data_IF_342377411146
#
_entry.id   IF_342377411146
#
_cell.length_a   1.000
_cell.length_b   1.000
_cell.length_c   1.000
_cell.angle_alpha   90.00
_cell.angle_beta   90.00
_cell.angle_gamma   90.00
#
_symmetry.space_group_name_H-M   'P 1'
#
loop_
_entity.id
_entity.type
_entity.pdbx_description
1 polymer ?
#
# COMPACT_ATOMS: atom_id res chain seq x y z
N UNK A 1 -27.31 18.85 19.77
CA UNK A 1 -27.83 20.04 19.28
C UNK A 1 -26.90 21.30 18.50
N UNK A 2 -25.82 20.64 17.51
CA UNK A 2 -25.21 21.21 16.71
C UNK A 2 -25.81 21.33 14.95
N UNK A 3 -27.03 20.34 14.61
CA UNK A 3 -27.87 20.39 13.83
C UNK A 3 -29.07 21.28 13.80
N UNK A 4 -29.03 22.88 14.45
CA UNK A 4 -29.19 24.04 14.17
C UNK A 4 -28.80 25.21 13.64
N UNK A 5 -27.70 25.14 13.39
CA UNK A 5 -26.98 26.25 12.59
C UNK A 5 -26.47 26.05 10.93
N UNK A 6 -27.09 26.57 9.99
CA UNK A 6 -27.09 26.31 8.80
C UNK A 6 -25.60 27.50 8.05
N UNK A 7 -24.94 28.05 9.30
CA UNK A 7 -23.68 28.94 9.02
C UNK A 7 -22.63 28.36 9.16
N UNK A 8 -22.57 27.06 9.99
CA UNK A 8 -21.70 25.85 10.01
C UNK A 8 -21.58 24.54 9.33
N UNK A 9 -22.73 24.92 8.41
CA UNK A 9 -23.23 23.88 7.50
C UNK A 9 -22.12 24.12 6.63
N UNK A 10 -22.54 25.33 6.00
CA UNK A 10 -21.86 25.74 5.10
C UNK A 10 -20.45 26.03 4.76
N UNK A 11 -20.11 26.46 6.54
CA UNK A 11 -18.37 26.59 6.50
C UNK A 11 -18.10 24.96 6.38
N UNK A 12 -18.58 23.84 7.07
CA UNK A 12 -18.12 22.68 6.65
C UNK A 12 -18.50 22.17 5.33
N UNK A 13 -19.08 22.60 4.17
CA UNK A 13 -19.52 22.52 3.20
C UNK A 13 -18.21 22.97 2.52
N UNK A 14 -18.03 24.49 2.59
CA UNK A 14 -16.53 24.98 2.23
C UNK A 14 -15.27 24.37 2.18
N UNK A 15 -15.10 24.06 3.73
CA UNK A 15 -13.86 22.73 4.21
C UNK A 15 -13.85 21.44 3.31
N UNK A 16 -15.03 21.02 3.06
CA UNK A 16 -15.11 19.58 2.89
C UNK A 16 -14.82 19.87 1.06
N UNK A 17 -15.96 21.24 0.53
CA UNK A 17 -15.33 21.31 -1.39
C UNK A 17 -13.53 21.52 -1.08
N UNK A 18 -12.77 22.24 0.06
CA UNK A 18 -11.68 22.32 -0.20
C UNK A 18 -10.46 21.45 -0.45
N UNK A 19 -11.10 20.38 0.21
CA UNK A 19 -10.44 19.36 0.77
C UNK A 19 -10.60 17.78 0.03
N UNK A 20 -11.68 17.75 -0.57
CA UNK A 20 -12.15 16.66 -1.10
C UNK A 20 -13.11 17.16 -2.73
N UNK A 21 -13.02 18.32 -3.20
CA UNK A 21 -13.50 18.94 -4.97
C UNK A 21 -12.92 18.60 -5.56
N UNK A 22 -11.02 18.12 -5.34
CA UNK A 22 -10.44 17.90 -6.40
C UNK A 22 -10.13 16.64 -6.45
N UNK A 23 -11.29 15.56 -6.03
CA UNK A 23 -11.06 13.94 -6.36
C UNK A 23 -11.59 13.91 -7.56
N UNK A 24 -11.17 12.99 -8.33
CA UNK A 24 -11.67 12.04 -9.66
C UNK A 24 -13.38 11.63 -8.84
N UNK A 25 -14.50 12.11 -9.67
CA UNK A 25 -15.78 12.12 -9.96
C UNK A 25 -16.36 12.08 -8.31
N UNK A 26 -15.79 13.18 -7.72
CA UNK A 26 -16.58 13.74 -6.64
C UNK A 26 -17.49 15.23 -6.69
N UNK A 27 -17.87 15.75 -6.50
CA UNK A 27 -18.73 16.39 -6.73
C UNK A 27 -19.04 17.14 -5.25
N UNK A 28 -18.97 18.65 -4.83
CA UNK A 28 -19.44 18.73 -3.51
C UNK A 28 -20.09 20.67 -4.14
N UNK A 29 -21.31 20.81 -3.96
CA UNK A 29 -21.95 21.97 -4.49
C UNK A 29 -20.61 23.39 -3.87
N UNK A 30 -21.14 24.34 -4.74
CA UNK A 30 -20.62 25.55 -3.59
C UNK A 30 -21.47 26.29 -3.18
N UNK A 31 -20.89 26.60 -1.68
CA UNK A 31 -21.54 27.49 -0.67
C UNK A 31 -21.82 28.63 -0.76
N UNK A 32 -22.97 29.54 -0.57
CA UNK A 32 -23.37 30.55 -0.99
C UNK A 32 -23.43 31.06 0.08
N UNK A 33 -22.14 31.41 0.85
CA UNK A 33 -21.60 31.72 2.52
C UNK A 33 -22.44 33.22 3.08
N UNK A 34 -22.33 33.93 1.88
CA UNK A 34 -23.22 35.50 1.84
C UNK A 34 -24.49 35.70 2.08
N UNK A 35 -25.26 34.47 1.68
CA UNK A 35 -26.63 34.68 1.39
C UNK A 35 -27.40 33.51 2.53
N UNK A 36 -26.50 32.38 3.08
CA UNK A 36 -26.40 31.62 4.07
C UNK A 36 -27.20 32.50 5.53
N UNK A 37 -28.24 32.17 6.05
CA UNK A 37 -28.27 32.40 7.12
C UNK A 37 -28.50 31.21 8.20
N UNK A 38 -28.49 31.44 9.71
CA UNK A 38 -28.78 30.58 10.65
C UNK A 38 -29.70 29.43 10.45
N UNK A 39 -30.72 30.23 9.86
CA UNK A 39 -32.45 29.12 9.49
C UNK A 39 -32.27 29.04 7.59
N UNK A 40 -31.27 29.30 6.83
CA UNK A 40 -31.56 29.36 5.21
C UNK A 40 -30.21 29.03 4.75
N UNK A 41 -29.73 27.64 4.32
CA UNK A 41 -28.72 27.31 4.13
C UNK A 41 -29.27 27.48 2.24
N UNK A 42 -27.99 28.30 1.42
CA UNK A 42 -27.74 28.39 0.47
C UNK A 42 -26.76 27.80 -0.56
N UNK A 43 -27.07 26.95 -1.29
CA UNK A 43 -25.86 25.99 -2.19
C UNK A 43 -26.11 26.22 -3.94
N UNK A 44 -25.10 25.67 -4.45
CA UNK A 44 -25.16 25.59 -5.88
C UNK A 44 -26.15 24.20 -5.82
N UNK A 45 -26.87 24.52 -7.04
CA UNK A 45 -28.10 23.40 -7.40
C UNK A 45 -27.02 22.25 -8.19
N UNK A 46 -27.44 20.70 -7.65
CA UNK A 46 -27.07 19.51 -8.53
C UNK A 46 -28.15 18.70 -8.68
N UNK A 47 -27.93 18.09 -9.96
CA UNK A 47 -28.93 17.80 -10.66
C UNK A 47 -28.02 16.08 -10.40
N UNK A 48 -29.38 14.72 -10.30
CA UNK A 48 -29.12 13.45 -10.47
C UNK A 48 -30.20 12.74 -10.06
N UNK A 49 -29.91 11.71 -9.73
CA UNK A 49 -31.08 10.36 -8.94
C UNK A 49 -29.92 9.60 -7.52
N UNK A 50 -30.84 9.88 -6.08
CA UNK A 50 -30.01 9.46 -5.07
C UNK A 50 -29.11 8.15 -5.31
N UNK A 51 -28.09 7.80 -4.93
CA UNK A 51 -27.34 6.73 -4.90
C UNK A 51 -27.65 5.66 -4.62
N UNK A 52 -28.81 5.34 -3.50
CA UNK A 52 -29.15 4.43 -3.39
C UNK A 52 -30.49 3.40 -4.49
N UNK A 53 -30.24 4.56 -5.04
CA UNK A 53 -32.15 4.01 -5.91
C UNK A 53 -31.19 3.53 -7.72
N UNK A 54 -29.75 4.01 -8.46
CA UNK A 54 -29.49 3.77 -9.18
C UNK A 54 -28.40 2.70 -9.10
N UNK A 55 -27.89 1.79 -8.39
CA UNK A 55 -27.96 0.38 -8.37
C UNK A 55 -26.41 0.59 -8.67
N UNK A 56 -25.57 1.89 -8.82
CA UNK A 56 -24.05 2.33 -9.31
C UNK A 56 -22.92 1.43 -8.70
N UNK A 57 -22.08 0.72 -8.96
CA UNK A 57 -21.52 0.18 -8.36
C UNK A 57 -20.01 1.18 -8.10
N UNK A 58 -19.61 1.83 -8.92
CA UNK A 58 -19.08 2.58 -9.57
C UNK A 58 -18.59 4.09 -8.34
N UNK A 59 -20.10 4.40 -8.37
CA UNK A 59 -20.56 5.48 -7.61
C UNK A 59 -20.12 4.94 -5.89
N UNK A 60 -20.67 3.60 -5.71
CA UNK A 60 -20.38 3.68 -4.66
C UNK A 60 -18.79 3.44 -3.78
N UNK A 61 -18.58 2.77 -5.06
CA UNK A 61 -16.33 2.74 -4.64
C UNK A 61 -15.92 4.02 -4.79
N UNK A 62 -16.58 5.25 -5.26
CA UNK A 62 -16.53 6.35 -5.53
C UNK A 62 -16.28 6.80 -4.16
N UNK A 63 -17.92 7.02 -3.44
CA UNK A 63 -17.80 6.94 -1.81
C UNK A 63 -17.41 6.39 -0.85
N UNK A 64 -16.69 4.74 -0.78
CA UNK A 64 -15.95 4.26 -0.31
C UNK A 64 -14.20 5.20 -0.36
N UNK A 65 -13.97 5.20 -1.32
CA UNK A 65 -12.61 5.87 -1.28
C UNK A 65 -12.53 7.39 -1.27
N UNK A 66 -13.54 8.22 -0.99
CA UNK A 66 -13.81 10.04 -0.63
C UNK A 66 -13.95 9.19 0.83
N UNK A 67 -14.64 8.48 0.93
CA UNK A 67 -14.51 8.21 2.99
C UNK A 67 -13.35 7.72 3.47
N UNK A 68 -12.54 7.21 2.88
CA UNK A 68 -11.34 6.76 3.15
C UNK A 68 -10.35 7.87 3.08
N UNK A 69 -10.42 8.85 2.13
CA UNK A 69 -9.70 9.85 1.76
C UNK A 69 -10.04 10.70 3.29
N UNK A 70 -11.04 10.84 3.45
CA UNK A 70 -11.84 11.67 4.41
C UNK A 70 -10.97 11.36 5.92
N UNK A 71 -11.41 10.42 6.02
CA UNK A 71 -10.98 9.60 7.56
C UNK A 71 -9.03 9.28 7.62
N UNK A 72 -8.59 9.20 6.45
CA UNK A 72 -7.18 8.79 6.52
C UNK A 72 -6.40 10.26 5.99
N UNK A 73 -6.24 10.56 4.99
CA UNK A 73 -5.64 11.41 3.92
C UNK A 73 -5.66 13.11 5.24
N UNK A 74 -6.84 13.44 5.30
CA UNK A 74 -7.32 15.10 6.01
C UNK A 74 -7.98 14.80 7.37
N UNK A 75 -8.58 13.49 7.85
CA UNK A 75 -9.01 13.81 9.03
C UNK A 75 -10.51 14.27 8.89
N UNK A 76 -10.90 15.08 7.95
CA UNK A 76 -12.04 15.95 8.46
C UNK A 76 -13.32 15.29 7.63
N UNK A 77 -13.95 14.36 8.13
CA UNK A 77 -15.31 13.17 7.60
C UNK A 77 -16.26 13.20 8.01
N UNK A 78 -16.95 12.91 6.88
CA UNK A 78 -18.71 13.17 7.19
C UNK A 78 -18.99 11.41 7.71
N UNK A 79 -19.47 11.91 9.28
CA UNK A 79 -20.23 11.02 10.09
C UNK A 79 -21.08 10.50 9.55
N UNK A 80 -22.04 10.80 8.92
CA UNK A 80 -23.23 10.15 8.40
C UNK A 80 -23.78 10.26 7.01
N UNK A 81 -23.02 9.45 6.19
CA UNK A 81 -23.18 9.90 4.65
C UNK A 81 -24.09 9.15 4.55
N UNK A 82 -25.34 9.79 4.97
CA UNK A 82 -27.15 8.95 4.72
C UNK A 82 -26.84 8.40 2.98
N UNK A 83 -27.38 7.65 2.63
CA UNK A 83 -27.53 7.44 0.91
C UNK A 83 -28.68 8.75 0.43
N UNK A 84 -29.58 9.34 1.00
CA UNK A 84 -30.36 10.48 0.96
C UNK A 84 -29.62 11.13 0.56
N UNK A 85 -28.66 11.57 0.70
CA UNK A 85 -27.45 13.40 0.61
C UNK A 85 -26.19 12.75 -0.32
N UNK A 86 -26.35 11.60 -0.95
CA UNK A 86 -25.41 11.54 -1.80
C UNK A 86 -26.04 10.96 -3.76
N UNK A 87 -25.86 12.27 -4.05
CA UNK A 87 -26.65 11.51 -5.52
C UNK A 87 -25.27 11.59 -6.54
N UNK A 88 -26.19 10.24 -7.47
CA UNK A 88 -25.07 10.17 -8.66
C UNK A 88 -25.16 11.55 -10.00
N UNK A 89 -24.73 12.16 -10.00
CA UNK A 89 -24.87 13.53 -11.42
C UNK A 89 -25.26 12.66 -12.82
N UNK A 90 -25.94 13.14 -13.66
CA UNK A 90 -26.62 12.86 -15.09
C UNK A 90 -25.55 12.54 -15.63
N UNK A 91 -23.93 13.14 -15.52
CA UNK A 91 -22.90 13.37 -16.27
C UNK A 91 -21.55 12.03 -15.47
N UNK A 92 -22.07 11.28 -14.35
CA UNK A 92 -21.81 10.34 -13.88
C UNK A 92 -20.82 10.75 -12.74
N UNK A 93 -20.62 11.58 -12.19
CA UNK A 93 -20.13 11.83 -10.65
C UNK A 93 -21.15 11.92 -9.47
N UNK A 94 -20.37 11.58 -7.84
CA UNK A 94 -20.99 11.23 -6.88
C UNK A 94 -20.76 12.86 -6.65
N UNK A 95 -21.97 13.39 -5.87
CA UNK A 95 -22.27 14.31 -5.38
C UNK A 95 -22.49 14.18 -3.55
N UNK A 96 -22.30 14.83 -2.54
CA UNK A 96 -22.38 15.61 -1.30
C UNK A 96 -23.68 16.34 -1.65
N UNK A 97 -24.44 16.52 -0.45
CA UNK A 97 -25.62 17.38 -0.34
C UNK A 97 -25.77 17.88 1.25
N UNK A 98 -25.38 16.76 2.23
CA UNK A 98 -25.50 17.28 3.67
C UNK A 98 -24.06 17.36 4.39
N UNK A 99 -23.76 18.73 5.12
CA UNK A 99 -22.66 18.69 5.91
C UNK A 99 -23.16 19.39 6.92
N UNK A 100 -23.86 18.65 7.64
CA UNK A 100 -24.28 19.33 9.05
C UNK A 100 -23.81 18.46 9.90
N UNK A 101 -22.94 16.90 9.68
CA UNK A 101 -22.76 15.88 10.74
C UNK A 101 -20.89 15.81 10.32
N UNK A 102 -20.20 16.79 10.56
CA UNK A 102 -18.92 16.22 10.45
C UNK A 102 -18.56 16.52 11.42
N UNK A 103 -17.08 15.75 11.44
CA UNK A 103 -15.91 15.47 12.53
C UNK A 103 -14.65 15.45 12.51
N UNK A 104 -13.76 15.45 12.94
CA UNK A 104 -11.92 15.52 13.08
C UNK A 104 -11.80 14.12 13.42
N UNK A 105 -10.53 13.90 12.99
CA UNK A 105 -9.61 13.42 13.23
C UNK A 105 -8.07 13.75 13.81
N UNK A 106 -7.52 13.45 14.66
CA UNK A 106 -5.85 13.94 15.01
C UNK A 106 -5.19 13.08 13.95
N UNK A 107 -3.89 13.71 13.51
CA UNK A 107 -3.08 12.78 12.50
C UNK A 107 -2.50 11.36 13.27
N UNK A 108 -2.04 11.36 14.71
CA UNK A 108 -2.12 10.38 15.52
C UNK A 108 -2.95 9.12 15.41
N UNK A 109 -4.06 9.39 15.21
CA UNK A 109 -5.17 8.55 15.49
C UNK A 109 -4.84 7.72 13.96
N UNK A 110 -4.98 8.76 12.37
CA UNK A 110 -4.81 8.31 11.95
C UNK A 110 -3.38 7.04 11.08
N UNK A 111 -2.50 7.78 11.52
CA UNK A 111 -1.19 6.69 11.35
C UNK A 111 -1.82 5.63 12.25
N UNK A 112 -2.20 5.64 13.57
CA UNK A 112 -2.30 4.57 14.37
C UNK A 112 -3.67 3.82 13.38
N UNK A 113 -4.28 3.73 12.81
CA UNK A 113 -5.29 3.22 11.99
C UNK A 113 -4.87 2.63 10.74
N UNK A 114 -3.54 3.42 9.92
CA UNK A 114 -3.14 2.68 8.83
C UNK A 114 -2.09 1.69 9.12
N UNK A 115 -1.23 2.02 10.61
CA UNK A 115 -0.24 0.62 11.61
C UNK A 115 -1.47 -0.43 11.38
N UNK A 116 -2.58 -0.12 12.41
CA UNK A 116 -3.30 -1.61 12.46
C UNK A 116 -3.63 -2.43 11.39
N UNK A 117 -3.87 -1.72 10.01
CA UNK A 117 -4.57 -2.07 9.06
C UNK A 117 -3.08 -2.55 8.47
N UNK A 118 -1.58 -2.14 8.68
CA UNK A 118 -0.80 -3.10 8.13
C UNK A 118 0.06 -4.16 8.54
N UNK A 119 -0.45 -4.22 10.38
CA UNK A 119 -0.41 -5.29 11.15
C UNK A 119 -1.11 -6.27 10.59
N UNK A 120 -2.51 -6.29 10.56
CA UNK A 120 -3.59 -7.04 10.30
C UNK A 120 -3.47 -7.85 9.26
N UNK A 121 -2.64 -7.52 7.67
CA UNK A 121 -2.67 -7.87 6.98
C UNK A 121 -1.12 -8.56 6.65
N UNK A 122 -0.34 -8.08 7.64
CA UNK A 122 0.71 -8.76 7.65
C UNK A 122 1.04 -10.06 8.71
N UNK A 123 -0.42 -9.90 9.30
CA UNK A 123 -0.79 -11.28 10.41
C UNK A 123 0.38 -11.07 11.88
N UNK A 124 1.12 -9.79 11.94
CA UNK A 124 1.38 -9.23 12.96
C UNK A 124 0.69 -9.20 14.36
N UNK A 125 0.14 -10.22 14.70
CA UNK A 125 -1.35 -10.40 15.58
C UNK A 125 -0.42 -9.47 17.25
N UNK A 126 0.87 -9.48 17.32
CA UNK A 126 1.50 -8.97 18.66
C UNK A 126 1.59 -7.13 18.19
N UNK A 127 1.74 -6.60 17.27
CA UNK A 127 2.07 -5.63 16.83
C UNK A 127 0.15 -4.61 16.88
N UNK A 128 -0.22 -5.50 16.20
CA UNK A 128 -2.25 -4.96 16.30
C UNK A 128 -2.45 -5.13 17.75
N UNK A 129 -2.23 -6.04 18.09
CA UNK A 129 -2.50 -5.64 19.85
C UNK A 129 -1.40 -4.53 20.16
N UNK A 130 -0.90 -3.81 19.97
CA UNK A 130 -0.39 -2.48 20.72
C UNK A 130 -1.32 -1.34 20.26
N UNK A 131 -1.23 -1.61 19.01
CA UNK A 131 -2.16 -0.31 18.06
C UNK A 131 -3.83 -0.32 18.55
N UNK A 132 -4.49 -0.95 19.36
CA UNK A 132 -5.14 -1.76 19.79
C UNK A 132 -5.28 -0.72 20.99
N UNK A 133 -4.56 -0.75 21.99
CA UNK A 133 -3.66 0.31 23.32
C UNK A 133 -3.31 1.75 22.69
N UNK A 134 -2.73 1.83 21.57
CA UNK A 134 -2.81 3.07 21.06
C UNK A 134 -3.89 3.55 20.91
N UNK A 135 -4.59 3.15 19.87
CA UNK A 135 -5.92 3.72 19.58
C UNK A 135 -7.11 3.51 20.95
N UNK A 136 -6.71 3.67 21.79
CA UNK A 136 -7.62 3.58 22.84
C UNK A 136 -8.58 2.86 22.81
N UNK A 137 -8.67 1.75 22.22
CA UNK A 137 -9.64 0.47 22.09
C UNK A 137 -9.30 -0.55 23.20
N UNK A 138 -8.21 -0.42 23.47
CA UNK A 138 -7.87 -1.36 24.81
C UNK A 138 -7.12 -0.69 25.96
N UNK A 139 -7.31 -0.70 27.41
CA UNK A 139 -7.03 0.35 28.33
C UNK A 139 -5.30 -1.00 28.10
N UNK A 140 -3.99 -0.05 29.08
CA UNK A 140 -2.97 -0.01 29.18
C UNK A 140 -2.28 -1.00 29.48
N UNK A 141 -3.69 -1.43 30.65
CA UNK A 141 -3.46 -2.33 31.71
C UNK A 141 -4.39 -4.04 31.01
N UNK A 142 -4.44 -4.06 29.81
CA UNK A 142 -5.21 -5.05 29.02
C UNK A 142 -3.91 -6.27 29.05
N UNK A 143 -4.48 -8.00 29.51
CA UNK A 143 -3.65 -8.52 29.58
C UNK A 143 -2.97 -9.05 27.83
N UNK A 144 -2.01 -8.24 27.52
CA UNK A 144 -1.16 -8.64 26.06
C UNK A 144 -1.68 -9.48 25.60
N UNK A 145 -1.17 -10.70 26.26
CA UNK A 145 -0.99 -12.09 25.72
C UNK A 145 -2.16 -12.83 25.48
N UNK A 146 -3.10 -12.74 26.10
CA UNK A 146 -4.75 -12.97 25.93
C UNK A 146 -5.48 -12.00 24.90
N UNK A 147 -5.05 -10.92 24.89
CA UNK A 147 -5.06 -10.40 23.60
C UNK A 147 -5.01 -10.61 22.76
N UNK A 148 -3.23 -10.68 22.43
CA UNK A 148 -2.78 -11.33 21.48
C UNK A 148 -3.44 -12.41 20.55
N UNK A 149 -3.59 -13.69 21.42
CA UNK A 149 -4.63 -14.65 21.57
C UNK A 149 -5.57 -14.42 20.67
N UNK A 150 -6.65 -13.23 21.65
CA UNK A 150 -7.94 -13.06 20.98
C UNK A 150 -7.91 -12.47 19.43
N UNK A 151 -7.04 -11.92 19.35
CA UNK A 151 -6.93 -11.09 18.06
C UNK A 151 -6.56 -12.04 16.97
N UNK A 152 -6.05 -13.26 17.58
CA UNK A 152 -5.23 -13.80 16.35
C UNK A 152 -6.63 -14.89 16.17
N UNK A 153 -7.27 -14.89 16.80
CA UNK A 153 -8.61 -16.22 16.67
C UNK A 153 -9.50 -15.82 15.51
N UNK A 154 -9.67 -13.92 16.32
CA UNK A 154 -10.75 -13.55 15.35
C UNK A 154 -10.26 -13.22 13.77
N UNK A 155 -8.96 -12.76 13.86
CA UNK A 155 -8.51 -11.76 12.25
C UNK A 155 -7.44 -12.94 11.70
N UNK A 156 -7.28 -14.24 12.34
CA UNK A 156 -6.84 -15.49 11.32
C UNK A 156 -7.63 -15.97 10.63
N UNK A 157 -8.84 -15.98 11.32
CA UNK A 157 -9.83 -16.69 9.77
C UNK A 157 -10.10 -15.71 9.14
N UNK A 158 -9.97 -14.50 8.87
CA UNK A 158 -10.77 -13.32 8.17
C UNK A 158 -9.78 -13.58 7.02
N UNK A 159 -8.21 -12.98 7.59
CA UNK A 159 -7.36 -12.84 6.56
C UNK A 159 -6.86 -14.49 6.01
N UNK A 160 -6.99 -15.25 6.46
CA UNK A 160 -6.81 -16.45 5.37
C UNK A 160 -7.51 -16.85 4.16
N UNK A 161 -8.35 -16.18 4.12
CA UNK A 161 -9.30 -15.96 3.15
C UNK A 161 -8.99 -15.15 1.64
N UNK A 162 -8.05 -13.98 2.49
CA UNK A 162 -7.65 -12.96 1.84
C UNK A 162 -8.36 -11.85 2.26
N UNK A 163 -7.52 -10.53 2.31
CA UNK A 163 -8.44 -8.92 3.01
C UNK A 163 -9.05 -9.23 2.12
N UNK A 164 -9.10 -8.94 0.82
CA UNK A 164 -10.42 -8.46 0.04
C UNK A 164 -11.63 -9.28 0.25
N UNK A 165 -11.90 -10.50 0.98
CA UNK A 165 -12.44 -11.10 0.93
C UNK A 165 -13.44 -11.24 2.66
N UNK A 166 -13.10 -9.82 3.15
CA UNK A 166 -13.39 -9.72 4.55
C UNK A 166 -14.43 -8.68 4.51
N UNK A 167 -15.87 -9.02 5.23
CA UNK A 167 -16.80 -8.43 5.73
C UNK A 167 -16.48 -7.66 6.40
N UNK A 168 -16.76 -6.46 6.45
CA UNK A 168 -16.62 -5.30 7.54
C UNK A 168 -17.64 -5.62 9.08
N UNK A 169 -18.78 -5.77 8.43
CA UNK A 169 -20.36 -6.31 9.09
C UNK A 169 -19.40 -7.47 9.97
N UNK A 170 -18.68 -8.83 9.43
CA UNK A 170 -18.90 -9.63 10.37
C UNK A 170 -17.64 -10.27 11.35
N UNK A 171 -16.73 -9.25 10.63
CA UNK A 171 -15.27 -8.49 11.82
C UNK A 171 -15.72 -7.99 12.66
N UNK A 172 -16.70 -7.13 12.83
CA UNK A 172 -17.04 -6.11 13.25
C UNK A 172 -17.84 -6.90 14.83
N UNK A 173 -18.71 -8.03 13.91
CA UNK A 173 -19.24 -8.87 15.10
C UNK A 173 -18.45 -9.80 15.83
N UNK A 174 -16.99 -10.62 14.85
CA UNK A 174 -16.66 -11.43 15.93
C UNK A 174 -15.81 -10.66 17.27
N UNK A 175 -15.31 -9.32 16.54
CA UNK A 175 -14.60 -8.19 17.34
C UNK A 175 -15.24 -8.22 18.62
N UNK A 176 -16.79 -7.78 18.22
CA UNK A 176 -17.95 -7.64 19.46
C UNK A 176 -18.20 -8.89 20.54
N UNK A 177 -17.98 -9.93 20.30
CA UNK A 177 -17.72 -11.06 21.43
C UNK A 177 -16.71 -11.53 21.62
N UNK A 178 -15.34 -11.07 21.01
CA UNK A 178 -13.91 -10.52 22.13
C UNK A 178 -14.44 -8.96 22.81
N UNK A 179 -14.27 -8.28 22.46
CA UNK A 179 -15.14 -7.19 23.12
C UNK A 179 -15.48 -7.18 24.97
N UNK A 180 -16.25 -7.76 24.91
CA UNK A 180 -16.87 -8.08 26.55
C UNK A 180 -15.79 -9.07 27.11
N UNK A 181 -14.98 -9.58 26.68
CA UNK A 181 -13.70 -10.46 27.47
C UNK A 181 -12.42 -9.30 28.31
N UNK A 182 -12.27 -8.54 27.21
CA UNK A 182 -11.31 -7.54 27.31
C UNK A 182 -11.08 -6.23 27.46
N UNK A 183 -12.71 -5.65 28.35
CA UNK A 183 -13.67 -4.35 28.23
C UNK A 183 -12.87 -3.64 27.33
N UNK A 184 -13.19 -3.97 26.14
CA UNK A 184 -12.76 -3.04 25.01
C UNK A 184 -13.92 -1.68 25.03
N UNK A 185 -13.22 -0.74 25.21
CA UNK A 185 -13.46 0.87 24.44
C UNK A 185 -13.86 1.64 23.61
N UNK A 186 -14.61 1.52 22.64
CA UNK A 186 -15.27 1.62 21.18
C UNK A 186 -15.09 3.66 21.74
N UNK A 187 -14.38 4.10 21.30
CA UNK A 187 -14.18 5.65 21.21
C UNK A 187 -15.41 6.40 20.61
N UNK A 188 -15.65 7.19 20.80
CA UNK A 188 -17.28 7.96 20.47
C UNK A 188 -16.51 7.85 18.99
N UNK A 189 -15.46 8.57 18.63
CA UNK A 189 -15.24 8.58 17.19
C UNK A 189 -15.19 7.64 16.00
N UNK A 190 -14.40 6.63 17.09
CA UNK A 190 -14.46 5.17 16.32
C UNK A 190 -15.97 4.51 15.75
N UNK A 191 -16.73 4.91 16.53
CA UNK A 191 -18.28 4.49 16.41
C UNK A 191 -19.17 5.08 14.98
N UNK A 192 -18.87 6.00 15.10
CA UNK A 192 -18.94 7.03 13.56
C UNK A 192 -18.38 6.65 12.54
N UNK A 193 -17.21 6.46 12.46
CA UNK A 193 -16.31 5.97 10.78
C UNK A 193 -17.01 4.04 11.14
N UNK A 194 -17.08 3.34 12.10
CA UNK A 194 -17.61 2.06 11.80
C UNK A 194 -19.40 2.28 11.13
N UNK A 195 -20.13 3.13 11.85
CA UNK A 195 -21.21 3.28 10.98
C UNK A 195 -21.28 3.78 10.02
N UNK A 196 -19.88 4.98 9.47
CA UNK A 196 -19.78 5.46 7.90
C UNK A 196 -19.70 4.49 6.82
N UNK A 197 -18.94 3.35 7.64
CA UNK A 197 -17.79 2.11 6.33
C UNK A 197 -19.49 1.12 6.13
N UNK A 198 -20.03 1.12 7.52
CA UNK A 198 -21.30 -0.64 7.64
C UNK A 198 -22.39 0.38 6.48
N UNK A 199 -22.39 1.33 6.56
CA UNK A 199 -23.61 1.80 5.71
C UNK A 199 -23.23 2.19 3.94
N UNK A 200 -22.02 2.15 3.79
CA UNK A 200 -21.68 2.13 2.38
C UNK A 200 -21.85 0.57 2.00
N UNK A 201 -21.06 -0.80 3.15
CA UNK A 201 -20.92 -1.67 2.68
C UNK A 201 -22.39 -2.11 2.37
N UNK A 202 -23.75 -1.65 2.96
CA UNK A 202 -24.91 -2.10 2.91
C UNK A 202 -25.56 -1.49 1.58
N UNK A 203 -24.73 0.01 1.30
CA UNK A 203 -25.59 -0.03 -0.08
C UNK A 203 -24.70 -0.87 -0.85
N UNK A 204 -23.34 -1.10 -0.85
CA UNK A 204 -22.32 -1.84 -2.06
C UNK A 204 -23.36 -3.56 -2.13
N UNK A 205 -23.63 -4.14 -0.68
CA UNK A 205 -23.79 -5.29 -1.00
C UNK A 205 -25.56 -5.34 -1.72
N UNK A 206 -26.29 -4.31 -1.30
CA UNK A 206 -27.61 -4.36 -2.30
C UNK A 206 -27.64 -4.37 -3.68
N UNK A 207 -26.53 -4.00 -4.21
CA UNK A 207 -26.14 -4.25 -5.58
C UNK A 207 -25.47 -4.91 -6.05
N UNK A 208 -24.46 -5.44 -5.12
CA UNK A 208 -23.35 -6.47 -5.58
C UNK A 208 -22.94 -7.48 -3.59
N UNK A 209 -23.95 -8.69 -4.11
CA UNK A 209 -23.61 -9.28 -2.80
C UNK A 209 -22.36 -9.56 -2.72
N UNK A 210 -21.18 -10.03 -3.10
CA UNK A 210 -20.02 -10.59 -2.64
C UNK A 210 -19.02 -9.14 -2.49
N UNK A 211 -20.20 -7.71 -2.52
CA UNK A 211 -18.97 -6.79 -2.48
C UNK A 211 -18.24 -6.81 -0.64
N UNK A 212 -16.92 -6.08 -0.60
CA UNK A 212 -16.29 -6.63 0.41
C UNK A 212 -15.28 -5.32 0.56
N UNK A 213 -16.18 -3.77 1.72
CA UNK A 213 -15.41 -2.76 1.18
C UNK A 213 -14.07 -2.36 2.36
N UNK A 214 -13.30 -3.50 2.97
CA UNK A 214 -12.36 -3.28 3.09
C UNK A 214 -11.44 -3.84 2.28
N UNK A 215 -11.88 -4.58 1.15
CA UNK A 215 -11.04 -5.22 -0.58
C UNK A 215 -11.05 -4.14 -1.02
N UNK A 216 -11.34 -3.17 -1.30
CA UNK A 216 -11.99 -1.93 -1.92
C UNK A 216 -11.21 -0.72 -1.42
N UNK A 217 -10.59 -0.84 -0.34
CA UNK A 217 -9.75 0.15 0.51
C UNK A 217 -8.51 -0.49 0.32
N UNK A 218 -8.15 -1.59 0.63
CA UNK A 218 -6.50 -1.90 1.08
C UNK A 218 -5.61 -1.26 -0.25
N UNK A 219 -5.97 -0.71 -1.58
CA UNK A 219 -5.39 -0.44 -2.37
C UNK A 219 -4.78 0.72 -2.20
N UNK A 220 -6.41 1.95 -1.50
CA UNK A 220 -6.05 3.27 -1.02
C UNK A 220 -4.50 2.94 0.15
N UNK A 221 -4.67 2.14 1.25
CA UNK A 221 -3.58 2.32 2.10
C UNK A 221 -2.72 1.81 1.84
N UNK A 222 -2.34 0.99 1.13
CA UNK A 222 -0.92 0.46 0.61
C UNK A 222 -0.43 1.72 -0.59
N UNK A 223 -1.43 2.87 -1.26
CA UNK A 223 -0.70 3.51 -1.59
C UNK A 223 -0.18 4.75 -1.06
N UNK A 224 -1.40 4.87 0.29
CA UNK A 224 -0.92 5.65 1.02
C UNK A 224 0.63 5.39 1.79
N UNK A 225 0.57 4.30 2.23
CA UNK A 225 1.95 4.24 2.87
C UNK A 225 3.26 4.12 2.10
N UNK A 226 3.26 3.99 0.47
CA UNK A 226 3.84 4.03 -0.20
C UNK A 226 4.65 5.43 -0.57
N UNK A 227 3.85 6.27 -0.07
CA UNK A 227 3.74 7.98 -0.57
C UNK A 227 4.03 8.27 0.25
N UNK A 228 3.60 8.13 1.86
CA UNK A 228 3.46 8.91 2.84
C UNK A 228 4.95 9.31 3.31
N UNK A 229 4.79 10.44 3.60
CA UNK A 229 6.37 11.01 4.51
C UNK A 229 6.52 11.43 5.86
N UNK A 230 5.59 10.93 6.83
CA UNK A 230 5.93 10.46 8.14
C UNK A 230 6.55 9.73 8.23
N UNK A 231 7.63 10.02 9.74
CA UNK A 231 8.34 9.17 9.95
C UNK A 231 7.85 7.88 10.56
N UNK A 232 7.02 7.97 11.21
CA UNK A 232 6.23 6.94 11.44
C UNK A 232 5.55 6.09 10.55
N UNK A 233 4.77 6.31 9.58
CA UNK A 233 4.65 5.18 8.27
C UNK A 233 5.77 5.12 7.56
N UNK A 234 6.87 6.06 7.68
CA UNK A 234 8.24 5.25 6.90
C UNK A 234 8.51 3.99 7.47
N UNK A 235 8.78 4.41 9.12
CA UNK A 235 9.16 3.25 10.05
C UNK A 235 8.21 2.26 9.70
N UNK A 236 6.99 2.08 9.94
CA UNK A 236 6.13 0.70 9.72
C UNK A 236 6.31 0.11 8.14
N UNK A 237 6.04 0.67 7.27
CA UNK A 237 6.93 0.55 5.71
C UNK A 237 7.92 -0.10 6.24
N UNK A 238 9.12 0.18 6.47
CA UNK A 238 10.49 -0.16 7.00
C UNK A 238 10.58 -1.52 7.89
N UNK A 239 9.55 -1.74 8.88
CA UNK A 239 9.41 -2.90 9.34
C UNK A 239 8.39 -3.87 8.81
N UNK A 240 7.59 -3.25 7.55
CA UNK A 240 6.87 -4.23 7.03
C UNK A 240 7.76 -4.94 5.65
N UNK A 241 8.93 -4.17 5.06
CA UNK A 241 9.59 -4.35 3.78
C UNK A 241 10.97 -4.97 4.52
N UNK A 242 11.11 -5.09 6.19
CA UNK A 242 12.31 -5.63 6.21
C UNK A 242 11.78 -6.93 7.78
N UNK A 243 12.59 -8.02 7.73
CA UNK A 243 12.67 -8.70 8.91
C UNK A 243 13.77 -9.52 9.14
N UNK A 244 14.55 -8.87 10.78
CA UNK A 244 15.66 -9.65 10.85
C UNK A 244 16.73 -9.23 10.39
N UNK A 245 16.96 -7.84 9.20
CA UNK A 245 17.88 -7.44 8.55
C UNK A 245 17.81 -7.66 6.92
N UNK A 246 16.81 -8.47 6.90
CA UNK A 246 16.32 -9.22 5.45
C UNK A 246 15.50 -8.64 5.19
N UNK A 247 15.62 -8.00 3.49
CA UNK A 247 14.38 -7.51 2.73
C UNK A 247 13.49 -8.44 2.39
N UNK A 248 12.35 -8.54 2.27
CA UNK A 248 11.31 -8.94 1.72
C UNK A 248 10.59 -8.66 0.80
N UNK A 249 10.82 -9.03 -0.51
CA UNK A 249 10.96 -8.10 -1.78
C UNK A 249 9.39 -8.49 -2.13
N UNK A 250 8.88 -9.59 -1.66
CA UNK A 250 7.61 -10.27 -1.58
C UNK A 250 6.34 -9.51 -0.82
N UNK A 251 6.71 -8.29 0.01
CA UNK A 251 5.82 -7.76 0.55
C UNK A 251 5.92 -6.40 0.00
N UNK A 252 6.97 -5.65 -0.86
CA UNK A 252 7.08 -4.63 -1.82
C UNK A 252 6.06 -5.55 -2.92
N UNK A 253 6.28 -6.33 -3.82
CA UNK A 253 5.44 -6.47 -5.02
C UNK A 253 4.06 -6.53 -4.46
N UNK A 254 3.84 -6.87 -3.37
CA UNK A 254 2.16 -7.10 -3.13
C UNK A 254 1.88 -5.67 -2.55
N UNK A 255 2.69 -4.19 -1.73
CA UNK A 255 1.61 -3.37 -1.66
C UNK A 255 1.45 -2.87 -3.52
N UNK A 256 2.85 -2.79 -3.86
CA UNK A 256 2.83 -2.02 -4.95
C UNK A 256 2.10 -2.61 -6.01
N UNK A 257 1.38 -3.76 -6.38
CA UNK A 257 0.38 -4.60 -6.97
C UNK A 257 -1.20 -3.95 -6.98
N UNK A 258 -1.43 -4.23 -5.26
CA UNK A 258 -2.41 -3.50 -4.43
C UNK A 258 -2.77 -1.94 -4.98
N UNK A 259 -1.73 -1.26 -5.12
CA UNK A 259 -1.54 0.33 -4.44
C UNK A 259 -2.46 0.56 -6.41
N UNK A 260 -2.19 0.20 -7.49
CA UNK A 260 -2.22 -0.13 -8.76
C UNK A 260 -3.73 -0.30 -8.77
N UNK A 261 -4.11 -1.85 -8.19
CA UNK A 261 -6.05 -2.30 -8.11
C UNK A 261 -6.31 -0.94 -8.67
N UNK A 262 -6.81 -0.30 -7.36
CA UNK A 262 -7.56 1.20 -7.45
C UNK A 262 -7.46 2.38 -8.40
N UNK A 263 -5.96 1.98 -9.09
CA UNK A 263 -6.48 2.95 -10.38
C UNK A 263 -6.90 2.47 -11.93
N UNK A 264 -6.59 0.86 -11.52
CA UNK A 264 -6.49 0.03 -12.73
C UNK A 264 -7.97 -0.46 -12.83
N UNK A 265 -9.30 -0.75 -11.96
CA UNK A 265 -9.90 -0.88 -11.77
C UNK A 265 -10.95 -0.03 -12.19
N UNK A 266 -10.70 1.38 -11.79
CA UNK A 266 -11.52 2.77 -11.97
C UNK A 266 -11.14 2.79 -13.80
N UNK A 267 -10.02 2.42 -14.23
CA UNK A 267 -9.85 2.90 -15.41
C UNK A 267 -9.96 1.64 -16.55
N UNK A 268 -9.74 0.74 -16.11
CA UNK A 268 -10.35 -0.90 -16.86
C UNK A 268 -11.60 -0.53 -17.26
N UNK A 269 -12.65 -0.46 -15.95
CA UNK A 269 -14.10 -0.03 -16.17
C UNK A 269 -14.32 1.10 -18.02
N UNK A 270 -13.27 1.78 -17.31
CA UNK A 270 -13.42 2.55 -18.61
C UNK A 270 -12.59 2.39 -20.34
N UNK A 271 -11.58 1.71 -20.37
CA UNK A 271 -11.07 1.65 -21.57
C UNK A 271 -11.12 -0.26 -21.64
N UNK A 272 -11.41 -0.46 -22.35
CA UNK A 272 -11.99 -1.96 -23.15
C UNK A 272 -11.12 -1.38 -24.14
N UNK A 273 -10.17 -1.03 -24.20
CA UNK A 273 -9.32 -1.27 -25.74
C UNK A 273 -8.10 -0.66 -25.61
N UNK A 274 -7.05 -1.51 -26.17
CA UNK A 274 -5.71 -1.49 -26.47
C UNK A 274 -4.40 -2.13 -25.39
N UNK A 275 -4.10 -3.17 -26.43
CA UNK A 275 -2.21 -3.76 -25.71
C UNK A 275 -1.76 -2.91 -24.33
N UNK A 276 -1.35 -4.05 -23.27
CA UNK A 276 -0.44 -3.58 -22.72
C UNK A 276 -0.62 -3.68 -21.08
N UNK A 277 -1.30 -4.10 -20.17
CA UNK A 277 -1.66 -4.55 -18.97
C UNK A 277 -0.46 -3.80 -18.24
N UNK A 278 0.61 -5.07 -18.59
CA UNK A 278 2.30 -5.01 -18.15
C UNK A 278 3.07 -3.63 -18.29
N UNK A 279 2.75 -3.14 -19.45
CA UNK A 279 3.38 -1.71 -19.80
C UNK A 279 2.61 -0.78 -18.55
N UNK A 280 1.28 -0.83 -19.20
CA UNK A 280 0.44 0.33 -18.24
C UNK A 280 1.12 0.66 -16.74
N UNK A 281 1.11 -1.05 -16.25
CA UNK A 281 1.52 -1.52 -14.78
C UNK A 281 3.17 -0.77 -14.46
N UNK A 282 4.02 -1.24 -15.23
CA UNK A 282 5.46 -0.52 -15.37
C UNK A 282 5.49 0.72 -15.18
N UNK A 283 4.79 1.28 -16.12
CA UNK A 283 4.96 2.76 -16.42
C UNK A 283 4.17 3.24 -14.84
N UNK A 284 2.90 2.87 -14.50
CA UNK A 284 2.69 3.55 -13.14
C UNK A 284 3.70 3.23 -11.55
N UNK A 285 4.21 2.25 -11.89
CA UNK A 285 5.04 1.97 -10.82
C UNK A 285 6.76 2.77 -11.29
N UNK A 286 7.12 2.71 -12.02
CA UNK A 286 8.12 3.47 -12.65
C UNK A 286 7.78 4.93 -12.17
N UNK A 287 6.46 5.41 -13.02
CA UNK A 287 6.24 6.98 -12.48
C UNK A 287 5.96 7.33 -10.98
N UNK A 288 5.73 6.31 -9.95
CA UNK A 288 5.15 6.13 -8.72
C UNK A 288 6.70 6.22 -7.80
N UNK A 289 7.93 5.17 -8.39
CA UNK A 289 9.05 5.75 -7.47
C UNK A 289 10.16 6.92 -8.13
N UNK A 290 9.81 7.48 -9.45
CA UNK A 290 10.33 8.39 -9.50
C UNK A 290 9.77 10.00 -9.32
N UNK A 291 8.72 9.82 -8.81
CA UNK A 291 8.05 10.91 -8.41
C UNK A 291 8.83 11.59 -6.70
N UNK A 292 8.50 12.54 -6.58
CA UNK A 292 8.87 13.08 -4.90
C UNK A 292 7.99 12.44 -3.91
N UNK A 293 6.97 11.88 -3.97
CA UNK A 293 6.22 11.22 -3.06
C UNK A 293 6.61 9.60 -3.17
N UNK A 294 7.25 8.85 -4.05
CA UNK A 294 8.10 7.53 -4.25
C UNK A 294 9.48 7.98 -3.85
N UNK A 295 9.90 8.69 -2.76
CA UNK A 295 11.69 8.93 -3.00
C UNK A 295 11.74 7.74 -1.94
N UNK A 296 11.23 8.01 -0.68
CA UNK A 296 11.38 6.38 0.00
C UNK A 296 11.46 5.25 -0.18
N UNK A 297 10.40 4.96 -1.01
CA UNK A 297 10.62 3.52 -1.70
C UNK A 297 11.92 3.46 -2.84
N UNK A 298 11.97 4.82 -3.10
CA UNK A 298 13.29 4.65 -4.57
C UNK A 298 14.79 4.64 -3.67
N UNK A 299 14.32 5.00 -2.32
CA UNK A 299 16.00 4.76 -1.68
C UNK A 299 16.20 3.75 -1.39
N UNK A 300 14.83 3.13 -0.98
CA UNK A 300 15.35 1.56 -0.30
C UNK A 300 15.45 0.81 -1.58
N UNK A 301 14.65 1.01 -2.79
CA UNK A 301 15.33 0.05 -4.08
C UNK A 301 16.80 0.62 -4.50
N UNK A 302 17.48 1.29 -4.15
CA UNK A 302 18.64 2.13 -4.75
C UNK A 302 19.29 1.35 -3.99
N UNK A 303 19.17 1.28 -2.47
CA UNK A 303 19.89 0.45 -1.70
C UNK A 303 20.39 -1.09 -2.00
N UNK A 304 18.68 -1.57 -1.70
CA UNK A 304 18.88 -3.04 -2.18
C UNK A 304 19.56 -3.36 -3.45
N UNK A 305 19.42 -2.33 -4.77
CA UNK A 305 20.08 -3.01 -6.18
C UNK A 305 21.50 -3.00 -5.61
N UNK A 306 22.16 -1.43 -5.19
CA UNK A 306 23.45 -1.62 -4.86
C UNK A 306 23.78 -3.03 -3.88
N UNK A 307 22.77 -3.80 -3.28
CA UNK A 307 23.36 -4.64 -2.19
C UNK A 307 23.90 -6.08 -3.22
N UNK A 308 22.50 -6.15 -4.34
CA UNK A 308 22.57 -6.88 -5.62
C UNK A 308 24.10 -6.97 -6.04
N UNK A 309 24.32 -5.67 -6.64
CA UNK A 309 25.39 -5.37 -7.72
C UNK A 309 26.79 -5.97 -6.92
N UNK A 310 26.67 -5.63 -5.86
CA UNK A 310 28.14 -5.61 -4.81
C UNK A 310 28.64 -7.28 -4.70
N UNK A 311 27.02 -7.55 -4.97
CA UNK A 311 26.99 -9.58 -4.64
C UNK A 311 27.59 -10.41 -6.23
N UNK A 312 26.63 -9.53 -6.97
CA UNK A 312 27.06 -9.34 -8.37
C UNK A 312 29.07 -9.65 -8.89
N UNK A 313 29.05 -8.40 -8.40
CA UNK A 313 30.55 -8.22 -8.80
C UNK A 313 31.39 -9.07 -7.87
N UNK A 314 30.62 -9.48 -6.34
CA UNK A 314 31.52 -10.68 -6.04
C UNK A 314 31.37 -12.18 -6.64
N UNK A 315 30.64 -12.19 -7.56
CA UNK A 315 29.87 -13.81 -7.84
C UNK A 315 30.98 -13.74 -9.55
N UNK A 316 31.07 -12.83 -9.69
CA UNK A 316 32.19 -12.51 -11.31
C UNK A 316 33.67 -13.09 -10.79
N UNK A 317 33.32 -11.79 -9.82
CA UNK A 317 35.17 -11.93 -9.46
C UNK A 317 35.67 -13.85 -9.25
N UNK A 318 34.66 -14.47 -7.98
CA UNK A 318 35.29 -15.84 -7.88
C UNK A 318 34.77 -16.98 -8.75
N UNK A 319 33.96 -16.38 -9.98
CA UNK A 319 33.60 -16.99 -10.76
C UNK A 319 35.51 -16.94 -12.15
N UNK A 320 35.92 -15.81 -12.44
CA UNK A 320 36.65 -15.56 -13.10
C UNK A 320 38.40 -15.84 -12.49
N UNK A 321 38.02 -16.01 -10.99
CA UNK A 321 39.59 -16.70 -10.24
C UNK A 321 39.51 -17.59 -9.78
N UNK A 322 37.93 -19.08 -9.81
CA UNK A 322 37.98 -20.37 -10.11
C UNK A 322 39.25 -20.87 -10.44
N UNK A 323 39.51 -20.97 -11.81
CA UNK A 323 40.22 -21.41 -12.54
C UNK A 323 42.31 -21.19 -12.56
N UNK A 324 42.31 -20.19 -11.65
CA UNK A 324 43.67 -19.79 -11.18
C UNK A 324 44.79 -20.97 -10.67
N UNK A 325 45.60 -21.04 -10.88
CA UNK A 325 46.39 -21.87 -9.90
C UNK A 325 47.04 -21.63 -8.22
N UNK A 326 46.65 -20.48 -8.02
CA UNK A 326 47.53 -19.99 -6.80
C UNK A 326 46.20 -18.65 -6.19
N UNK A 327 45.28 -19.56 -5.59
CA UNK A 327 44.01 -18.94 -5.57
C UNK A 327 44.52 -17.76 -3.91
N UNK A 328 44.75 -16.91 -3.58
CA UNK A 328 44.94 -15.93 -2.44
C UNK A 328 43.78 -16.02 -1.69
N UNK A 329 44.08 -16.67 -0.13
CA UNK A 329 43.19 -16.69 0.26
C UNK A 329 42.07 -15.92 1.06
N UNK A 330 42.27 -14.54 0.50
CA UNK A 330 41.62 -13.32 0.62
C UNK A 330 40.41 -13.42 -0.66
N UNK A 331 39.91 -14.56 -1.34
CA UNK A 331 39.20 -14.53 -1.90
C UNK A 331 37.76 -15.01 -1.19
N UNK A 332 37.19 -14.70 -0.26
CA UNK A 332 36.27 -15.05 0.37
C UNK A 332 34.94 -15.57 -0.43
N UNK A 333 34.85 -16.48 -0.32
CA UNK A 333 33.45 -17.36 -0.89
C UNK A 333 32.16 -16.49 -0.85
N UNK A 334 31.18 -16.53 -1.74
CA UNK A 334 30.01 -15.96 -1.56
C UNK A 334 29.49 -16.25 -0.05
N UNK A 335 28.60 -15.44 1.12
CA UNK A 335 28.18 -15.71 2.04
C UNK A 335 26.69 -16.09 1.11
N UNK A 336 26.18 -16.36 2.62
CA UNK A 336 24.33 -16.49 2.65
C UNK A 336 23.64 -15.00 2.13
N UNK A 337 23.91 -14.56 2.81
CA UNK A 337 23.73 -12.98 2.78
C UNK A 337 23.65 -12.47 0.60
N UNK A 338 24.95 -12.83 0.16
CA UNK A 338 25.25 -12.14 -0.70
C UNK A 338 24.78 -12.97 -1.85
N UNK A 339 23.81 -14.56 -1.93
CA UNK A 339 23.10 -15.26 -2.26
C UNK A 339 21.91 -14.53 -2.33
N UNK A 340 21.38 -14.35 -1.12
CA UNK A 340 19.77 -13.39 -0.81
C UNK A 340 19.80 -12.48 -1.71
N UNK A 341 21.00 -11.13 -1.63
CA UNK A 341 21.24 -9.94 -2.50
C UNK A 341 21.11 -10.13 -3.77
N UNK A 342 21.34 -11.36 -4.45
CA UNK A 342 21.04 -11.73 -5.62
C UNK A 342 19.73 -12.55 -6.19
N UNK A 343 19.29 -13.20 -5.53
CA UNK A 343 17.80 -13.31 -6.06
C UNK A 343 16.94 -12.36 -5.42
N UNK A 344 17.31 -11.34 -4.56
CA UNK A 344 16.32 -10.16 -4.69
C UNK A 344 17.02 -9.01 -6.06
N UNK A 345 17.93 -9.10 -6.30
CA UNK A 345 18.03 -7.82 -7.37
C UNK A 345 17.43 -8.62 -8.36
N UNK A 346 17.44 -9.78 -8.73
CA UNK A 346 16.51 -10.54 -9.99
C UNK A 346 15.49 -10.68 -10.07
N UNK A 347 14.81 -10.47 -8.94
CA UNK A 347 13.32 -10.07 -8.98
C UNK A 347 13.31 -8.54 -8.51
N UNK A 348 13.81 -7.62 -8.22
CA UNK A 348 13.96 -6.40 -8.21
C UNK A 348 14.00 -5.55 -10.21
N UNK A 349 14.51 -6.40 -10.86
CA UNK A 349 14.68 -6.18 -12.11
C UNK A 349 13.58 -6.93 -13.11
N UNK A 350 12.80 -7.90 -12.65
CA UNK A 350 11.81 -8.69 -13.00
C UNK A 350 10.45 -7.65 -13.01
N UNK A 351 10.51 -7.13 -11.50
CA UNK A 351 9.20 -6.06 -11.32
C UNK A 351 9.69 -4.57 -11.99
N UNK A 352 10.73 -4.28 -12.37
CA UNK A 352 10.97 -3.19 -12.93
C UNK A 352 10.95 -3.10 -14.50
N UNK A 353 10.60 -4.08 -14.71
CA UNK A 353 11.14 -4.75 -16.56
C UNK A 353 9.60 -5.04 -16.89
N UNK A 354 8.94 -5.71 -15.84
CA UNK A 354 7.84 -5.95 -16.20
C UNK A 354 7.36 -7.20 -16.92
N UNK A 355 8.69 -8.25 -16.74
CA UNK A 355 8.77 -9.84 -17.54
C UNK A 355 7.96 -10.47 -16.54
N UNK A 356 6.11 -10.98 -16.89
CA UNK A 356 5.72 -11.87 -16.13
C UNK A 356 6.33 -13.30 -17.15
N UNK A 357 6.50 -14.09 -15.60
CA UNK A 357 7.27 -15.13 -16.44
C UNK A 357 5.94 -16.01 -17.14
N UNK A 358 5.95 -16.36 -18.46
CA UNK A 358 5.35 -17.25 -18.35
C UNK A 358 5.62 -18.64 -18.07
N UNK A 359 4.79 -19.06 -17.18
CA UNK A 359 4.75 -20.12 -16.39
C UNK A 359 5.61 -21.31 -17.08
N UNK A 360 6.60 -22.01 -17.35
CA UNK A 360 7.18 -22.90 -17.33
C UNK A 360 7.57 -23.56 -16.25
N UNK A 361 7.02 -24.06 -14.97
CA UNK A 361 6.98 -24.87 -14.24
C UNK A 361 8.97 -25.23 -13.90
N UNK A 362 9.71 -24.87 -13.60
CA UNK A 362 10.90 -25.43 -13.55
C UNK A 362 10.31 -26.32 -12.25
N UNK A 363 10.71 -27.46 -12.53
CA UNK A 363 9.79 -29.02 -11.89
C UNK A 363 10.47 -28.48 -10.46
N UNK A 364 9.48 -28.35 -9.41
CA UNK A 364 10.23 -29.04 -8.07
C UNK A 364 11.03 -30.27 -8.35
N UNK A 365 12.29 -30.10 -8.32
CA UNK A 365 12.72 -31.40 -8.38
C UNK A 365 12.45 -31.94 -6.67
N UNK A 366 11.21 -32.62 -6.42
CA UNK A 366 10.67 -33.48 -5.29
C UNK A 366 12.02 -33.78 -4.64
N UNK A 367 12.18 -33.86 -3.96
CA UNK A 367 13.09 -34.43 -2.37
C UNK A 367 14.41 -33.97 -2.42
N UNK A 368 14.56 -33.03 -1.80
CA UNK A 368 16.06 -32.88 -0.37
C UNK A 368 15.74 -32.27 0.49
N UNK A 369 15.15 -32.56 1.55
CA UNK A 369 15.42 -32.62 2.98
C UNK A 369 17.14 -32.44 3.06
N UNK A 370 17.77 -31.25 2.96
CA UNK A 370 18.48 -30.66 4.06
C UNK A 370 19.30 -30.25 5.14
N UNK A 371 18.89 -31.42 6.01
CA UNK A 371 19.71 -31.36 7.14
C UNK A 371 20.83 -32.61 6.02
N UNK A 372 21.81 -32.25 5.38
CA UNK A 372 23.09 -32.92 5.81
C UNK A 372 24.12 -32.55 4.75
N UNK A 373 25.96 -32.85 5.34
CA UNK A 373 26.59 -31.96 5.25
C UNK A 373 27.12 -32.62 3.44
N UNK A 374 26.92 -31.78 2.76
CA UNK A 374 27.56 -31.62 1.11
C UNK A 374 27.86 -30.97 0.83
N UNK A 375 28.84 -29.94 0.35
CA UNK A 375 29.31 -28.79 -0.51
C UNK A 375 29.20 -29.28 -1.80
N UNK A 376 27.77 -28.75 -2.89
CA UNK A 376 27.95 -28.66 -3.89
C UNK A 376 29.38 -28.09 -4.51
N UNK A 377 29.74 -28.58 -5.91
CA UNK A 377 30.94 -28.43 -6.39
C UNK A 377 30.06 -27.72 -7.52
N UNK A 378 29.89 -26.50 -7.79
CA UNK A 378 30.10 -26.25 -9.59
C UNK A 378 29.44 -24.29 -9.31
N UNK A 379 30.41 -23.42 -9.45
CA UNK A 379 30.14 -22.09 -9.36
C UNK A 379 29.05 -21.71 -10.80
N UNK A 380 29.31 -22.54 -11.65
CA UNK A 380 28.64 -21.73 -13.04
C UNK A 380 26.87 -21.97 -12.97
N UNK A 381 26.25 -22.82 -12.44
CA UNK A 381 24.71 -23.34 -12.26
C UNK A 381 24.15 -21.84 -11.38
N UNK A 382 24.82 -21.07 -10.61
CA UNK A 382 24.28 -19.69 -10.37
C UNK A 382 24.48 -18.87 -11.07
N UNK A 383 25.48 -19.27 -12.15
CA UNK A 383 25.57 -17.59 -12.94
C UNK A 383 24.79 -17.21 -14.18
N UNK A 384 24.32 -18.63 -14.98
CA UNK A 384 23.18 -18.90 -16.33
C UNK A 384 22.35 -17.70 -16.36
N UNK A 385 21.17 -17.84 -15.19
CA UNK A 385 20.55 -16.44 -15.50
C UNK A 385 20.60 -14.97 -14.69
N UNK A 386 21.65 -14.93 -14.54
CA UNK A 386 22.25 -13.20 -13.89
C UNK A 386 22.73 -12.93 -15.43
N UNK A 387 24.12 -13.67 -16.59
CA UNK A 387 23.80 -13.10 -17.41
C UNK A 387 22.78 -12.74 -18.67
N UNK A 388 21.71 -13.09 -18.74
CA UNK A 388 20.27 -12.89 -19.13
C UNK A 388 19.99 -11.64 -18.79
N UNK A 389 19.99 -11.55 -17.46
CA UNK A 389 19.27 -9.98 -16.94
C UNK A 389 19.29 -8.57 -17.33
N UNK A 390 20.86 -8.62 -17.64
CA UNK A 390 21.32 -7.35 -18.23
C UNK A 390 21.22 -6.81 -19.69
N UNK A 391 20.76 -7.92 -20.72
CA UNK A 391 21.01 -8.18 -22.00
C UNK A 391 19.14 -7.51 -22.43
N UNK A 392 19.22 -8.11 -23.71
CA UNK A 392 17.72 -7.96 -24.64
C UNK A 392 16.43 -7.48 -23.98
N UNK A 393 16.20 -7.66 -22.62
CA UNK A 393 15.54 -7.53 -21.47
C UNK A 393 14.95 -6.45 -20.88
N UNK A 394 16.07 -5.42 -21.46
CA UNK A 394 15.72 -3.97 -21.19
C UNK A 394 15.46 -3.21 -22.44
N UNK A 395 14.69 -3.27 -23.24
CA UNK A 395 14.20 -2.73 -24.41
C UNK A 395 12.61 -2.67 -23.79
N UNK A 396 11.86 -3.54 -23.06
CA UNK A 396 10.58 -2.80 -22.72
C UNK A 396 10.73 -1.60 -21.85
N UNK A 397 11.59 -1.46 -20.91
CA UNK A 397 11.76 -0.17 -20.23
C UNK A 397 12.59 1.55 -20.77
N UNK A 398 12.91 0.79 -21.80
CA UNK A 398 13.92 2.30 -23.03
C UNK A 398 12.10 2.72 -23.11
N UNK A 399 11.30 1.76 -23.62
CA UNK A 399 9.79 2.34 -24.30
C UNK A 399 9.01 2.94 -23.53
N UNK A 400 8.97 2.89 -22.47
CA UNK A 400 8.07 3.91 -20.69
C UNK A 400 9.04 4.78 -20.72
N UNK A 401 10.18 4.96 -20.37
CA UNK A 401 11.04 6.27 -19.84
C UNK A 401 10.27 7.33 -21.07
N UNK A 402 10.26 7.04 -22.28
CA UNK A 402 9.93 7.86 -22.90
C UNK A 402 8.78 8.15 -23.09
N UNK A 403 8.15 7.92 -22.61
CA UNK A 403 6.49 8.15 -21.77
C UNK A 403 6.28 8.62 -20.07
N UNK A 404 7.26 8.62 -19.80
CA UNK A 404 7.19 9.69 -18.17
C UNK A 404 7.04 10.74 -18.74
N UNK A 405 6.29 11.71 -17.53
CA UNK A 405 6.88 12.55 -17.27
C UNK A 405 8.01 13.91 -17.15
N UNK A 406 7.96 14.97 -17.27
CA UNK A 406 9.48 15.38 -17.43
C UNK A 406 10.15 15.46 -16.25
N UNK A 407 9.32 15.61 -14.80
CA UNK A 407 9.90 15.68 -13.50
C UNK A 407 10.82 14.48 -13.30
N UNK A 408 10.01 13.04 -13.77
CA UNK A 408 10.51 11.94 -13.63
C UNK A 408 11.34 11.47 -14.75
N UNK A 409 11.48 12.24 -15.66
CA UNK A 409 12.62 11.45 -16.80
C UNK A 409 14.26 13.15 -16.00
N UNK A 410 13.90 13.93 -15.10
CA UNK A 410 14.98 14.35 -14.93
C UNK A 410 15.58 13.62 -13.47
N UNK A 411 14.81 13.29 -12.67
CA UNK A 411 15.19 12.70 -11.52
C UNK A 411 15.79 11.06 -12.23
N UNK A 412 15.46 10.20 -12.96
CA UNK A 412 16.26 9.68 -14.18
C UNK A 412 17.44 9.18 -14.38
N UNK A 413 17.46 10.66 -14.58
CA UNK A 413 18.95 11.13 -14.67
C UNK A 413 20.24 11.31 -13.96
N UNK A 414 19.15 11.40 -12.54
CA UNK A 414 20.26 11.42 -11.11
C UNK A 414 20.59 10.14 -10.72
N UNK A 415 19.64 8.85 -10.62
CA UNK A 415 19.65 8.01 -10.33
C UNK A 415 20.98 6.76 -10.32
N UNK A 416 22.14 7.08 -11.86
CA UNK A 416 23.43 6.71 -11.93
C UNK A 416 24.35 6.96 -10.69
N UNK A 417 23.79 8.44 -10.33
CA UNK A 417 25.25 8.99 -9.61
C UNK A 417 24.36 8.37 -8.19
N UNK A 418 23.43 8.58 -7.68
CA UNK A 418 23.02 7.84 -5.94
C UNK A 418 23.35 6.38 -6.18
N UNK A 419 22.93 5.38 -7.42
CA UNK A 419 23.53 4.18 -7.51
C UNK A 419 25.22 3.89 -7.04
N UNK A 420 25.53 4.89 -7.86
CA UNK A 420 27.16 4.47 -7.73
C UNK A 420 28.12 5.09 -6.48
N UNK A 421 27.18 5.89 -5.88
CA UNK A 421 27.57 6.60 -4.19
C UNK A 421 26.83 5.16 -3.14
N UNK A 422 25.97 4.38 -3.48
CA UNK A 422 25.44 3.39 -2.54
C UNK A 422 26.34 2.57 -3.01
N UNK A 423 26.51 2.45 -4.09
CA UNK A 423 28.08 0.74 -4.66
C UNK A 423 29.36 1.36 -3.66
N UNK A 424 29.74 2.18 -3.77
CA UNK A 424 30.92 2.48 -3.09
C UNK A 424 31.00 2.23 -1.37
N UNK A 425 30.48 3.11 -1.18
CA UNK A 425 29.44 3.15 0.43
C UNK A 425 29.62 1.17 0.85
N UNK A 426 29.30 0.85 -0.05
CA UNK A 426 29.01 -0.74 0.60
C UNK A 426 30.46 -1.22 0.16
N UNK A 427 30.89 -1.45 -0.68
CA UNK A 427 32.02 -2.00 -1.26
C UNK A 427 33.31 -1.55 -0.10
N UNK A 428 33.10 -0.25 0.16
CA UNK A 428 34.31 0.18 1.46
C UNK A 428 34.08 -0.15 2.56
N UNK A 429 33.03 -0.18 2.87
CA UNK A 429 32.18 -1.09 4.36
C UNK A 429 33.12 -2.97 4.33
N UNK A 430 32.17 -2.96 3.27
CA UNK A 430 32.73 -4.46 3.47
C UNK A 430 34.39 -5.00 3.62
N UNK A 431 35.19 -3.83 2.47
CA UNK A 431 36.89 -3.83 2.48
C UNK A 431 37.28 -3.40 3.99
N UNK A 432 36.72 -2.61 4.64
CA UNK A 432 37.27 -2.13 6.16
C UNK A 432 36.36 -3.62 6.97
N UNK A 433 35.87 -3.71 7.00
CA UNK A 433 35.23 -4.97 7.77
C UNK A 433 36.13 -6.11 7.86
N UNK A 434 36.97 -6.78 6.20
CA UNK A 434 37.77 -7.30 5.60
C UNK A 434 39.37 -6.95 6.25
N UNK A 435 39.57 -5.91 6.35
CA UNK A 435 40.90 -5.31 7.13
C UNK A 435 40.88 -5.55 8.83
N UNK A 436 40.14 -4.97 9.28
CA UNK A 436 39.66 -5.27 11.03
C UNK A 436 38.99 -6.26 11.33
N UNK A 437 38.58 -7.54 10.76
CA UNK A 437 38.63 -8.70 11.56
C UNK A 437 39.50 -9.63 10.85
#
# INVERSE_FOLDING_TARGET
MQEMDYKKEADNGVKFRQLYGGLKDVVVPEMYVQQTTRKVLVMQWVEGQKLAEVQDLYMIEVGVYCSFNQLLEYGFYHADPHPGNLLRTYDGKLAYLDFGMMGEFKQELRDGFIEACLHLVNRDYDALAKDFVTLGLLPPTADKEAVTMALTGVFRNAVSKGVSNISFGDLLGNLGTTMYKFKFRIPSYFSLVIRSLAVLEGIAISVNPDYKVLGSTYPWIARKVLSDSSPKLRSSLQDLLYKDGVFRIDRLESLLTESLRARTEIDLVRKQAEDGESKLVMKQMLSFALNEKGAFVREILLEEIAKGLDALGLATLDSMTANLPFRPNSFSSMTNEDIINLRTLRRLVVLLTGLQQTATPVKEVKGVELYNNQKPSSNEAYMLPYRLVFGQDMLPLLSVITELPQDSQQQLLQLPADLVGKLFSRVAARTLKRVFM
#
